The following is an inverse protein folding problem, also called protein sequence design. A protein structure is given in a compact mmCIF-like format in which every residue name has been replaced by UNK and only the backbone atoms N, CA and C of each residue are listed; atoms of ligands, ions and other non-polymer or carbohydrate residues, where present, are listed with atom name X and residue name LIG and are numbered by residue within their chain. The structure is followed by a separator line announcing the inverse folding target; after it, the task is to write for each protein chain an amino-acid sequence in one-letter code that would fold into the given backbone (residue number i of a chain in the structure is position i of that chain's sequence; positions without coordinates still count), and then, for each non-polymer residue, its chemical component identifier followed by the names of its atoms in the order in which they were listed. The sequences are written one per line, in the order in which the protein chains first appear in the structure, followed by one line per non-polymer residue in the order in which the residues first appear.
data_IF_051180651407
#
_entry.id   IF_051180651407
#
_cell.length_a   1.000
_cell.length_b   1.000
_cell.length_c   1.000
_cell.angle_alpha   90.00
_cell.angle_beta   90.00
_cell.angle_gamma   90.00
#
_symmetry.space_group_name_H-M   'P 1'
#
loop_
_entity.id
_entity.type
_entity.pdbx_description
1 polymer ?
#
# COMPACT_ATOMS: atom_id res chain seq x y z
N UNK A 1 -3.41 -8.01 -19.94
CA UNK A 1 -3.80 -9.31 -20.19
C UNK A 1 -4.65 -10.06 -19.22
N UNK A 2 -6.33 -10.18 -19.02
CA UNK A 2 -6.77 -10.35 -18.27
C UNK A 2 -6.49 -12.08 -17.46
N UNK A 3 -6.26 -12.02 -16.18
CA UNK A 3 -5.65 -13.14 -15.98
C UNK A 3 -5.92 -13.42 -14.19
N UNK A 4 -5.70 -14.42 -13.22
CA UNK A 4 -6.27 -14.72 -12.23
C UNK A 4 -4.95 -15.64 -11.35
N UNK A 5 -4.88 -14.91 -10.40
CA UNK A 5 -3.23 -15.39 -9.60
C UNK A 5 -3.88 -15.97 -8.02
N UNK A 6 -3.97 -17.02 -7.79
CA UNK A 6 -3.89 -17.34 -6.12
C UNK A 6 -2.55 -16.51 -5.39
N UNK A 7 -3.29 -16.31 -4.02
CA UNK A 7 -2.24 -15.92 -3.20
C UNK A 7 -2.00 -17.05 -2.39
N UNK A 8 -0.92 -17.72 -2.89
CA UNK A 8 -1.10 -19.17 -2.44
C UNK A 8 0.24 -18.94 -0.82
N UNK A 9 -0.25 -19.83 0.27
CA UNK A 9 0.25 -20.01 1.29
C UNK A 9 1.85 -20.64 0.82
N UNK A 10 3.17 -20.81 1.42
CA UNK A 10 4.44 -21.75 1.36
C UNK A 10 3.80 -23.11 1.91
N UNK A 11 3.71 -24.04 1.69
CA UNK A 11 3.42 -25.50 1.82
C UNK A 11 4.34 -25.96 3.45
N UNK A 12 5.45 -25.35 3.12
CA UNK A 12 6.33 -25.89 4.37
C UNK A 12 5.64 -24.60 5.69
N UNK A 13 5.31 -23.74 5.18
CA UNK A 13 4.92 -23.09 6.57
C UNK A 13 3.50 -23.40 7.15
N UNK A 14 2.46 -24.25 6.15
CA UNK A 14 1.50 -24.64 6.53
C UNK A 14 1.72 -26.31 7.18
N UNK A 15 2.56 -26.63 6.82
CA UNK A 15 3.27 -28.07 7.62
C UNK A 15 3.82 -28.03 9.05
N UNK A 16 4.53 -27.18 9.25
CA UNK A 16 5.38 -26.24 9.95
C UNK A 16 4.58 -25.90 11.11
N UNK A 17 3.61 -25.24 11.27
CA UNK A 17 2.63 -24.55 11.97
C UNK A 17 1.52 -25.25 11.83
N UNK A 18 0.95 -26.60 11.37
CA UNK A 18 0.34 -27.49 11.32
C UNK A 18 -0.89 -27.21 11.21
N UNK A 19 -1.36 -25.75 9.91
CA UNK A 19 -2.36 -24.95 10.13
C UNK A 19 -3.32 -25.76 9.18
N UNK A 20 -4.71 -25.90 10.06
CA UNK A 20 -5.89 -26.18 9.08
C UNK A 20 -6.42 -25.18 8.72
N UNK A 21 -6.00 -25.74 7.46
CA UNK A 21 -6.99 -25.21 5.97
C UNK A 21 -8.25 -24.84 6.24
N UNK A 22 -8.65 -26.31 6.71
CA UNK A 22 -10.49 -26.02 6.49
C UNK A 22 -11.00 -25.49 8.23
N UNK A 23 -10.26 -24.46 8.75
CA UNK A 23 -10.85 -23.58 10.04
C UNK A 23 -11.28 -22.58 9.02
N UNK A 24 -12.41 -22.11 10.00
CA UNK A 24 -12.80 -20.60 10.39
C UNK A 24 -11.37 -19.40 10.94
N UNK A 25 -11.54 -18.55 10.61
CA UNK A 25 -10.44 -17.72 10.57
C UNK A 25 -10.43 -17.07 12.42
N UNK A 26 -11.87 -17.23 12.91
CA UNK A 26 -12.39 -16.85 14.17
C UNK A 26 -11.90 -18.09 14.82
N UNK A 27 -11.01 -19.41 14.72
CA UNK A 27 -10.04 -20.02 15.44
C UNK A 27 -9.00 -20.22 16.07
N UNK A 28 -8.57 -18.90 14.95
CA UNK A 28 -7.33 -17.92 16.00
C UNK A 28 -6.00 -18.16 14.74
N UNK A 29 -6.14 -18.38 13.40
CA UNK A 29 -5.61 -17.86 12.78
C UNK A 29 -6.32 -16.57 11.33
N UNK A 30 -5.21 -16.18 10.50
CA UNK A 30 -5.54 -15.58 9.26
C UNK A 30 -5.02 -15.40 8.44
N UNK A 31 -5.38 -14.89 7.42
CA UNK A 31 -4.40 -14.38 5.95
C UNK A 31 -5.34 -12.88 5.54
N UNK A 32 -4.13 -12.11 5.58
CA UNK A 32 -4.28 -10.78 4.86
C UNK A 32 -3.35 -10.39 4.11
N UNK A 33 -4.04 -9.76 2.90
CA UNK A 33 -3.41 -8.99 2.07
C UNK A 33 -2.79 -7.96 2.27
N UNK A 34 -1.84 -7.06 1.73
CA UNK A 34 -1.53 -5.88 2.28
C UNK A 34 -1.09 -4.76 1.32
N UNK A 35 -0.11 -5.29 0.22
CA UNK A 35 -0.14 -4.48 -1.32
C UNK A 35 0.12 -5.96 -2.44
N UNK A 36 -0.24 -4.90 -3.25
CA UNK A 36 0.57 -5.41 -4.76
C UNK A 36 1.27 -4.64 -5.78
N UNK A 37 2.03 -5.08 -6.42
CA UNK A 37 3.08 -4.48 -7.60
C UNK A 37 3.26 -5.04 -8.48
N UNK A 38 3.14 -4.65 -9.46
CA UNK A 38 3.20 -4.92 -11.21
C UNK A 38 4.85 -4.19 -11.29
N UNK A 39 5.43 -5.50 -12.07
CA UNK A 39 6.82 -4.65 -12.63
C UNK A 39 7.19 -4.53 -13.86
N UNK A 40 8.02 -3.96 -14.58
CA UNK A 40 7.97 -3.38 -16.07
C UNK A 40 7.93 -4.43 -17.09
N UNK A 41 8.42 -5.93 -16.53
CA UNK A 41 8.64 -6.67 -17.19
C UNK A 41 7.15 -7.67 -17.37
N UNK A 42 6.27 -7.14 -16.71
CA UNK A 42 5.50 -8.10 -16.73
C UNK A 42 4.74 -8.82 -15.44
N UNK A 43 6.15 -8.90 -14.87
CA UNK A 43 5.59 -9.74 -13.47
C UNK A 43 4.71 -8.75 -12.04
N UNK A 44 3.79 -9.83 -11.26
CA UNK A 44 3.30 -9.39 -10.62
C UNK A 44 4.01 -10.20 -9.05
N UNK A 45 3.99 -8.80 -8.13
CA UNK A 45 4.37 -9.83 -6.44
C UNK A 45 3.25 -9.20 -5.97
N UNK A 46 3.12 -10.30 -4.83
CA UNK A 46 2.07 -10.11 -3.91
C UNK A 46 2.46 -10.05 -2.38
N UNK A 47 2.25 -9.18 -1.67
CA UNK A 47 2.78 -8.89 -0.56
C UNK A 47 1.41 -9.64 0.92
N UNK A 48 1.03 -10.15 1.61
CA UNK A 48 0.21 -10.64 2.12
C UNK A 48 1.00 -11.02 3.35
N UNK A 49 0.26 -11.58 4.80
CA UNK A 49 0.57 -11.87 5.68
C UNK A 49 -0.12 -12.75 6.28
N UNK A 50 0.67 -14.46 7.18
CA UNK A 50 -0.11 -15.17 7.89
C UNK A 50 0.12 -14.80 8.87
N UNK A 51 -1.11 -14.85 10.28
CA UNK A 51 -0.73 -15.30 11.68
C UNK A 51 -1.52 -16.26 12.31
N UNK A 52 -1.09 -16.80 13.46
CA UNK A 52 -2.25 -17.19 14.47
C UNK A 52 -1.50 -16.60 15.75
N UNK A 53 -2.92 -16.41 16.80
CA UNK A 53 -3.34 -15.83 17.82
C UNK A 53 -4.08 -17.08 18.61
N UNK A 54 -3.45 -17.56 19.45
CA UNK A 54 -4.41 -18.31 20.60
C UNK A 54 -4.75 -17.99 21.67
N UNK A 55 -6.15 -17.40 22.18
CA UNK A 55 -6.23 -17.05 23.29
C UNK A 55 -5.36 -18.22 24.06
N UNK A 56 -5.05 -17.67 25.70
CA UNK A 56 -4.66 -18.86 26.56
C UNK A 56 -3.42 -19.52 25.97
N UNK A 57 -2.71 -19.28 24.98
CA UNK A 57 -1.50 -19.80 24.90
C UNK A 57 -0.29 -18.85 25.48
N UNK A 58 0.50 -19.40 25.86
CA UNK A 58 1.83 -18.18 26.77
C UNK A 58 2.96 -17.99 26.05
N UNK A 59 2.95 -16.74 25.67
CA UNK A 59 4.25 -16.05 25.19
C UNK A 59 5.39 -17.05 24.64
N UNK A 60 5.68 -17.83 25.71
CA UNK A 60 7.28 -18.77 25.59
C UNK A 60 6.36 -19.99 24.75
N UNK A 61 5.12 -20.43 24.72
CA UNK A 61 5.29 -21.56 23.73
C UNK A 61 5.54 -22.11 22.82
N UNK A 62 6.58 -22.99 22.25
CA UNK A 62 7.53 -23.34 21.30
C UNK A 62 7.03 -24.30 20.49
N UNK A 63 6.22 -25.11 20.48
CA UNK A 63 5.75 -26.11 19.69
C UNK A 63 4.93 -24.82 18.94
N UNK A 64 5.60 -25.49 17.64
CA UNK A 64 5.09 -24.49 16.16
C UNK A 64 3.35 -24.49 16.13
N UNK A 65 2.77 -26.01 16.49
CA UNK A 65 1.30 -26.41 16.00
C UNK A 65 0.76 -25.94 17.16
N UNK A 66 0.93 -25.05 17.80
CA UNK A 66 -0.09 -23.79 19.17
C UNK A 66 0.47 -22.84 19.27
N UNK A 67 1.64 -22.77 19.46
CA UNK A 67 2.79 -21.39 19.56
C UNK A 67 1.59 -20.10 18.86
N UNK A 68 1.88 -18.78 19.02
CA UNK A 68 1.66 -17.82 18.28
C UNK A 68 2.72 -17.72 16.96
N UNK A 69 2.37 -16.63 15.92
CA UNK A 69 3.16 -16.61 14.89
C UNK A 69 2.80 -15.24 13.93
N UNK A 70 3.70 -14.53 13.43
CA UNK A 70 3.24 -13.44 12.23
C UNK A 70 4.18 -14.01 11.24
N UNK A 71 3.64 -14.37 9.97
CA UNK A 71 4.73 -13.78 8.90
C UNK A 71 4.00 -12.76 7.93
N UNK A 72 4.65 -12.17 7.53
CA UNK A 72 5.06 -11.42 5.91
C UNK A 72 5.40 -12.19 4.83
N UNK A 73 4.85 -12.36 3.55
CA UNK A 73 5.46 -13.40 2.56
C UNK A 73 5.08 -12.24 1.34
N UNK A 74 5.80 -12.49 0.41
CA UNK A 74 5.81 -12.07 -0.64
C UNK A 74 5.83 -13.04 -1.93
N UNK A 75 5.36 -13.07 -2.60
CA UNK A 75 4.83 -14.15 -3.73
C UNK A 75 5.01 -13.31 -4.89
N UNK A 76 6.11 -13.67 -6.04
CA UNK A 76 6.19 -13.44 -7.17
C UNK A 76 5.57 -14.43 -8.10
N UNK A 77 5.07 -13.49 -8.83
CA UNK A 77 4.41 -14.49 -10.30
C UNK A 77 4.69 -13.83 -11.99
N UNK A 78 5.30 -14.48 -12.68
CA UNK A 78 5.58 -14.11 -14.12
C UNK A 78 4.35 -13.17 -14.52
N UNK A 79 4.96 -13.09 -15.62
CA UNK A 79 3.87 -12.51 -16.66
C UNK A 79 2.82 -13.36 -17.19
N UNK A 80 3.04 -14.73 -17.54
CA UNK A 80 2.05 -15.77 -17.65
C UNK A 80 1.37 -16.56 -16.50
N UNK A 81 2.10 -15.84 -15.50
CA UNK A 81 0.88 -16.34 -13.73
C UNK A 81 1.18 -17.47 -13.22
N UNK A 82 2.64 -17.95 -13.40
CA UNK A 82 3.75 -18.74 -12.67
C UNK A 82 4.29 -18.13 -11.86
N UNK A 83 3.95 -18.93 -10.66
CA UNK A 83 4.40 -18.75 -8.95
C UNK A 83 5.26 -19.18 -9.15
N UNK A 84 6.69 -18.14 -9.82
CA UNK A 84 8.49 -18.24 -9.93
C UNK A 84 8.98 -18.28 -7.67
N UNK A 85 8.72 -17.76 -7.25
CA UNK A 85 9.18 -17.63 -5.88
C UNK A 85 8.40 -17.37 -4.80
N UNK A 86 8.87 -17.44 -3.47
CA UNK A 86 8.26 -16.76 -2.27
C UNK A 86 9.14 -16.46 -1.68
N UNK A 87 9.14 -15.53 -0.82
CA UNK A 87 10.01 -14.84 0.47
C UNK A 87 9.21 -14.84 1.34
N UNK A 88 9.56 -14.90 3.11
CA UNK A 88 8.72 -14.76 3.98
C UNK A 88 9.46 -13.88 5.15
N UNK A 89 9.33 -13.17 6.49
CA UNK A 89 10.05 -12.51 7.24
C UNK A 89 8.80 -12.42 8.05
N UNK A 90 9.33 -12.41 9.45
CA UNK A 90 8.34 -12.37 10.86
C UNK A 90 8.03 -10.78 11.31
N UNK A 91 7.18 -10.86 11.55
CA UNK A 91 6.85 -9.70 12.36
C UNK A 91 6.67 -9.77 13.77
N UNK A 92 6.53 -10.91 14.22
CA UNK A 92 5.94 -11.16 16.04
C UNK A 92 6.86 -12.16 16.66
N UNK A 93 7.53 -12.27 18.21
CA UNK A 93 8.30 -13.04 18.66
C UNK A 93 9.55 -13.03 19.15
N UNK A 94 9.58 -13.87 20.36
CA UNK A 94 10.96 -13.21 20.85
C UNK A 94 12.50 -13.65 19.84
N UNK A 95 12.09 -13.80 18.69
CA UNK A 95 13.45 -13.93 17.51
C UNK A 95 12.78 -12.92 16.77
N UNK A 96 12.35 -11.99 17.19
CA UNK A 96 11.92 -10.59 16.28
C UNK A 96 13.58 -9.77 15.28
N UNK A 97 14.51 -10.20 16.19
CA UNK A 97 16.26 -10.10 15.73
C UNK A 97 16.45 -10.94 14.31
N UNK A 98 15.82 -11.92 14.20
CA UNK A 98 15.81 -12.62 13.28
C UNK A 98 15.67 -12.15 11.23
N UNK A 99 14.30 -11.24 11.88
CA UNK A 99 14.21 -10.22 10.33
C UNK A 99 15.02 -9.70 9.79
N UNK A 100 15.24 -9.65 8.37
CA UNK A 100 16.52 -8.62 7.40
C UNK A 100 15.30 -7.36 7.19
N UNK A 101 14.06 -7.35 7.22
CA UNK A 101 13.37 -7.05 7.19
C UNK A 101 12.43 -5.32 8.40
N UNK A 102 12.94 -4.41 8.07
CA UNK A 102 12.70 -3.22 9.22
C UNK A 102 10.96 -3.19 9.24
N UNK A 103 10.78 -3.36 11.24
CA UNK A 103 9.17 -3.76 10.78
C UNK A 103 8.47 -1.93 10.76
N UNK A 104 7.21 -2.22 10.92
CA UNK A 104 6.38 -1.32 11.11
C UNK A 104 5.05 -1.16 10.38
N UNK A 105 4.06 -0.18 10.36
CA UNK A 105 3.14 -0.31 10.36
C UNK A 105 2.72 0.51 8.58
N UNK A 106 1.21 -0.34 7.98
CA UNK A 106 1.22 -0.27 6.72
C UNK A 106 2.10 -0.06 5.87
N UNK A 107 2.59 -1.58 6.10
CA UNK A 107 3.72 -2.16 5.07
C UNK A 107 3.09 -1.75 3.52
N UNK A 108 3.88 -1.59 2.78
CA UNK A 108 3.44 -1.71 1.26
C UNK A 108 4.90 -2.00 0.68
N UNK A 109 4.86 -2.50 -0.84
CA UNK A 109 5.92 -2.84 -1.58
C UNK A 109 5.58 -2.03 -3.06
N UNK A 110 6.93 -2.18 -3.61
CA UNK A 110 7.37 -1.33 -5.29
C UNK A 110 8.00 -1.55 -5.30
N UNK A 111 8.34 -2.06 -6.88
CA UNK A 111 9.09 -2.33 -7.77
C UNK A 111 9.79 -1.28 -8.47
N UNK A 112 10.87 -0.93 -7.69
CA UNK A 112 12.20 0.77 -8.43
C UNK A 112 12.42 0.11 -9.82
N UNK A 113 13.06 1.53 -10.57
CA UNK A 113 12.84 1.01 -12.05
C UNK A 113 14.00 0.38 -12.61
N UNK A 114 15.12 -0.14 -11.56
CA UNK A 114 15.92 -1.58 -11.83
C UNK A 114 15.16 -2.73 -11.65
N UNK A 115 14.17 -2.68 -10.88
CA UNK A 115 14.10 -4.30 -10.97
C UNK A 115 13.94 -4.59 -9.27
N UNK A 116 14.69 -3.83 -8.58
CA UNK A 116 14.74 -3.95 -6.78
C UNK A 116 13.17 -3.88 -6.36
N UNK A 117 13.33 -4.76 -5.22
CA UNK A 117 12.14 -4.38 -4.03
C UNK A 117 12.17 -3.75 -3.39
N UNK A 118 11.41 -2.57 -3.17
CA UNK A 118 11.14 -1.88 -1.43
C UNK A 118 10.09 -2.21 -0.90
N UNK A 119 10.96 -2.98 0.50
CA UNK A 119 9.15 -2.99 1.22
C UNK A 119 9.15 -1.42 1.92
N UNK A 120 8.06 -0.85 1.96
CA UNK A 120 8.17 0.18 2.75
C UNK A 120 6.97 0.32 4.54
N UNK A 121 7.35 0.76 5.44
CA UNK A 121 6.33 0.42 6.12
C UNK A 121 6.43 2.26 6.62
N UNK A 122 5.33 2.84 7.83
CA UNK A 122 5.74 4.18 8.59
C UNK A 122 6.33 3.23 10.02
N UNK A 123 6.91 4.38 10.43
CA UNK A 123 7.35 5.50 10.70
C UNK A 123 8.33 5.82 8.93
N UNK A 124 9.47 5.42 8.81
CA UNK A 124 9.90 5.94 7.43
C UNK A 124 10.93 4.54 6.81
N UNK A 125 10.38 3.26 7.10
CA UNK A 125 11.13 2.27 7.30
C UNK A 125 11.64 2.02 5.64
N UNK A 126 12.34 1.49 4.77
CA UNK A 126 12.63 0.99 3.89
C UNK A 126 13.38 0.00 3.85
N UNK A 127 13.31 -1.35 3.03
CA UNK A 127 14.27 -2.56 2.93
C UNK A 127 14.32 -2.87 1.54
N UNK A 128 15.19 -2.83 0.54
CA UNK A 128 14.92 -3.10 -0.67
C UNK A 128 15.63 -4.73 -0.55
N UNK A 129 14.72 -5.28 -1.16
CA UNK A 129 15.19 -6.82 -1.90
C UNK A 129 15.92 -7.10 -3.48
N UNK A 130 16.45 -8.18 -3.44
CA UNK A 130 16.76 -8.63 -4.76
C UNK A 130 15.90 -8.92 -5.42
N UNK A 131 15.65 -8.96 -6.80
CA UNK A 131 14.66 -8.83 -7.51
C UNK A 131 13.58 -10.43 -7.44
N UNK A 132 14.82 -11.46 -7.31
CA UNK A 132 14.72 -12.87 -7.13
C UNK A 132 14.18 -13.25 -5.78
N UNK A 133 14.02 -12.40 -4.69
CA UNK A 133 13.53 -12.72 -3.52
C UNK A 133 14.52 -13.51 -2.62
N UNK A 134 15.82 -13.40 -3.53
CA UNK A 134 17.07 -14.17 -2.52
C UNK A 134 17.28 -13.49 -0.90
N UNK A 135 17.50 -12.03 -1.16
CA UNK A 135 18.48 -11.61 0.11
C UNK A 135 17.56 -9.96 -0.13
N UNK A 136 18.12 -9.59 1.66
CA UNK A 136 17.89 -7.74 1.61
C UNK A 136 19.55 -7.74 1.28
N UNK A 137 19.07 -6.57 0.35
CA UNK A 137 20.01 -5.79 -0.43
C UNK A 137 20.53 -4.25 1.18
N UNK A 138 19.69 -3.80 1.44
CA UNK A 138 19.94 -2.56 2.20
C UNK A 138 18.79 -2.58 3.06
N UNK A 139 19.19 -1.78 4.29
CA UNK A 139 17.85 -1.32 5.69
C UNK A 139 18.01 -0.30 5.52
N UNK A 140 17.07 0.83 5.60
CA UNK A 140 16.87 1.74 5.71
C UNK A 140 15.55 2.24 6.83
N UNK A 141 16.09 1.65 8.21
CA UNK A 141 15.47 1.28 9.48
C UNK A 141 15.50 3.15 10.31
N UNK A 142 14.14 3.56 10.49
CA UNK A 142 13.70 4.51 11.37
C UNK A 142 13.95 4.58 12.72
N UNK A 143 14.17 3.25 13.15
CA UNK A 143 14.18 2.98 14.79
C UNK A 143 13.35 3.76 15.46
N UNK A 144 12.72 3.94 14.73
CA UNK A 144 11.01 5.12 15.58
C UNK A 144 10.11 4.31 16.16
N UNK A 145 10.47 3.62 16.85
CA UNK A 145 9.11 2.54 17.26
C UNK A 145 8.44 2.60 18.73
N UNK A 146 8.03 3.97 18.88
CA UNK A 146 7.19 4.83 19.82
C UNK A 146 5.82 4.40 19.57
N UNK A 147 4.69 4.10 20.75
CA UNK A 147 3.88 4.77 21.84
C UNK A 147 4.87 5.41 23.09
N UNK A 148 5.70 4.24 23.09
CA UNK A 148 6.34 4.77 24.51
C UNK A 148 7.69 4.68 25.30
N UNK A 149 8.81 4.48 24.14
CA UNK A 149 9.68 4.62 24.52
C UNK A 149 10.56 6.43 24.09
N UNK A 150 12.05 6.82 24.75
CA UNK A 150 12.20 8.10 25.09
C UNK A 150 13.34 7.87 23.62
N UNK A 151 13.55 8.91 22.89
CA UNK A 151 13.74 9.26 21.78
C UNK A 151 15.30 9.30 21.63
N UNK A 152 15.74 8.87 20.92
CA UNK A 152 17.75 8.89 21.14
C UNK A 152 18.05 9.53 19.65
N UNK A 153 17.64 10.79 19.60
CA UNK A 153 18.21 11.33 18.15
C UNK A 153 19.32 10.79 17.28
N UNK A 154 19.26 10.46 15.72
CA UNK A 154 19.99 9.97 15.29
C UNK A 154 20.72 8.52 15.39
N UNK A 155 19.29 7.48 16.22
CA UNK A 155 19.47 6.25 15.82
C UNK A 155 18.58 5.96 14.98
N UNK A 156 18.94 5.46 14.06
CA UNK A 156 18.08 4.78 12.86
C UNK A 156 18.74 5.75 11.24
N UNK A 157 18.51 5.17 10.38
CA UNK A 157 18.87 5.72 8.71
C UNK A 157 17.34 5.75 7.82
N UNK A 158 16.28 6.59 8.26
CA UNK A 158 14.97 6.10 7.48
C UNK A 158 15.01 6.42 6.62
N UNK A 159 14.35 6.12 5.77
CA UNK A 159 14.53 6.67 4.35
C UNK A 159 12.24 7.28 3.73
N UNK A 160 11.86 6.40 3.86
CA UNK A 160 10.72 7.11 3.18
C UNK A 160 9.79 5.71 3.85
N UNK A 161 8.06 6.22 4.02
CA UNK A 161 7.33 5.44 4.33
C UNK A 161 6.52 4.73 3.16
N UNK A 162 6.65 5.21 2.62
CA UNK A 162 5.87 4.53 1.12
C UNK A 162 6.77 4.59 -0.11
N UNK A 163 6.60 4.21 -0.93
CA UNK A 163 7.38 4.68 -2.60
C UNK A 163 6.37 4.19 -3.54
N UNK A 164 5.87 5.74 -4.28
CA UNK A 164 5.46 4.97 -6.23
C UNK A 164 6.14 5.38 -7.01
N UNK A 165 6.54 4.74 -7.90
CA UNK A 165 7.67 5.27 -9.12
C UNK A 165 6.60 6.21 -10.63
N UNK A 166 7.60 6.95 -10.85
CA UNK A 166 6.77 7.45 -12.29
C UNK A 166 7.50 7.34 -13.36
N UNK A 167 6.48 7.56 -14.59
CA UNK A 167 7.36 6.67 -15.99
C UNK A 167 8.76 7.27 -15.62
N UNK A 168 9.26 8.39 -15.46
CA UNK A 168 10.64 8.63 -15.43
C UNK A 168 11.92 7.53 -14.47
N UNK A 169 11.10 7.16 -13.92
CA UNK A 169 11.48 6.31 -12.37
C UNK A 169 11.89 7.00 -11.55
N UNK A 170 11.61 8.58 -11.37
CA UNK A 170 11.61 9.04 -9.90
C UNK A 170 10.36 8.75 -9.00
N UNK A 171 11.04 8.54 -7.91
CA UNK A 171 10.33 7.95 -6.43
C UNK A 171 10.00 9.26 -5.82
N UNK A 172 8.71 8.70 -5.84
CA UNK A 172 7.18 9.82 -4.76
C UNK A 172 7.07 8.94 -3.42
N UNK A 173 7.76 9.61 -3.03
CA UNK A 173 7.36 9.11 -1.41
C UNK A 173 6.52 10.13 -0.22
N UNK A 174 6.25 8.83 0.88
CA UNK A 174 5.91 10.04 1.88
C UNK A 174 6.60 9.76 2.99
N UNK A 175 6.72 10.98 4.09
CA UNK A 175 7.68 10.64 5.09
C UNK A 175 6.39 11.04 6.20
N UNK A 176 7.33 10.81 7.26
CA UNK A 176 6.90 10.87 8.62
C UNK A 176 7.44 11.56 9.41
N UNK A 177 6.41 12.33 10.53
CA UNK A 177 7.11 13.62 11.47
C UNK A 177 6.85 13.30 12.31
N UNK A 178 7.14 13.51 13.66
CA UNK A 178 6.53 13.63 15.27
C UNK A 178 5.42 14.71 15.45
N UNK A 179 4.67 14.58 16.53
CA UNK A 179 3.82 15.91 16.55
C UNK A 179 2.60 16.54 15.93
N UNK A 180 2.74 15.51 14.40
CA UNK A 180 2.45 15.73 13.81
C UNK A 180 0.32 15.34 14.48
N UNK A 181 -0.44 16.79 14.25
CA UNK A 181 -1.93 16.81 14.73
C UNK A 181 -1.43 16.91 16.68
N UNK A 182 -0.33 16.89 17.16
CA UNK A 182 -0.09 16.84 18.51
C UNK A 182 -0.50 15.85 18.93
N UNK A 183 -0.22 15.04 18.00
CA UNK A 183 -0.20 13.29 18.37
C UNK A 183 0.99 12.95 19.02
N UNK A 184 1.08 11.74 20.11
CA UNK A 184 2.46 11.78 21.01
C UNK A 184 3.06 10.30 20.09
N UNK A 185 2.80 10.14 18.82
CA UNK A 185 3.44 9.44 17.85
C UNK A 185 3.83 10.28 16.53
N UNK A 186 4.53 9.29 15.87
CA UNK A 186 4.85 9.56 14.64
C UNK A 186 4.10 9.27 13.65
N UNK A 187 3.56 10.51 12.46
CA UNK A 187 2.24 10.04 11.53
C UNK A 187 3.11 10.70 10.37
N UNK A 188 2.48 9.82 8.78
CA UNK A 188 2.62 10.65 7.49
C UNK A 188 2.06 12.19 7.74
N UNK A 189 3.02 12.89 7.29
CA UNK A 189 2.74 13.78 7.13
C UNK A 189 3.73 14.81 5.79
N UNK A 190 4.43 14.41 5.02
CA UNK A 190 5.19 15.03 3.62
C UNK A 190 4.96 13.90 2.72
N UNK A 191 4.89 14.68 1.38
CA UNK A 191 5.00 13.43 0.22
C UNK A 191 5.69 14.69 -0.14
N UNK A 192 6.95 13.60 -0.73
CA UNK A 192 8.17 14.20 -1.63
C UNK A 192 8.73 13.47 -3.08
N UNK A 193 9.50 13.95 -3.51
CA UNK A 193 10.20 13.52 -4.54
C UNK A 193 11.75 13.26 -5.02
N UNK A 194 12.05 11.83 -4.48
CA UNK A 194 13.64 11.35 -4.77
C UNK A 194 14.20 12.09 -5.63
N UNK A 195 15.17 12.95 -5.40
CA UNK A 195 16.09 13.27 -6.07
C UNK A 195 17.56 12.91 -7.08
N UNK A 196 16.96 11.25 -6.79
CA UNK A 196 17.89 10.48 -7.41
C UNK A 196 17.48 8.98 -7.38
N UNK A 197 18.19 8.13 -7.80
CA UNK A 197 18.04 6.52 -7.45
C UNK A 197 18.20 6.06 -5.98
N UNK A 198 17.06 4.98 -5.29
CA UNK A 198 17.47 4.72 -4.24
C UNK A 198 18.04 3.44 -4.17
N UNK A 199 19.44 3.05 -3.94
CA UNK A 199 20.13 1.79 -4.03
C UNK A 199 20.68 1.34 -3.00
N UNK A 200 21.10 0.10 -2.88
CA UNK A 200 21.81 -0.54 -1.54
C UNK A 200 23.04 0.29 -0.96
N UNK A 201 23.79 0.98 -1.92
CA UNK A 201 24.86 1.78 -1.50
C UNK A 201 24.61 3.97 -1.41
N UNK A 202 23.30 3.50 -1.91
CA UNK A 202 23.26 5.39 -2.27
C UNK A 202 21.28 5.55 -1.61
N UNK A 203 21.29 6.65 -1.08
CA UNK A 203 20.36 7.15 0.00
C UNK A 203 20.59 8.73 -0.89
N UNK A 204 19.15 8.83 -1.64
CA UNK A 204 18.92 10.05 -2.11
C UNK A 204 18.59 11.22 -1.46
N UNK A 205 18.47 12.06 -1.72
CA UNK A 205 17.80 13.33 -0.83
C UNK A 205 16.01 13.20 -1.70
N UNK A 206 15.18 13.40 -0.68
CA UNK A 206 13.85 13.59 -0.61
C UNK A 206 13.49 15.31 -0.94
N UNK A 207 13.07 15.62 -1.62
CA UNK A 207 12.81 17.20 -1.79
C UNK A 207 10.73 17.56 -1.44
N UNK A 208 10.55 17.89 -0.61
CA UNK A 208 8.65 18.05 -0.13
C UNK A 208 8.46 18.53 -1.18
N UNK A 209 7.24 18.32 -1.34
CA UNK A 209 6.37 18.80 -2.14
C UNK A 209 5.12 19.43 -1.24
N UNK A 210 4.77 18.66 -0.53
CA UNK A 210 3.52 19.40 0.34
C UNK A 210 3.59 18.43 1.85
N UNK A 211 2.88 19.20 2.93
CA UNK A 211 2.95 18.82 3.73
C UNK A 211 1.17 18.97 3.96
N UNK A 212 0.79 17.71 5.11
CA UNK A 212 -0.89 17.21 5.69
C UNK A 212 -0.74 18.79 7.02
N UNK A 213 -0.27 18.75 8.10
CA UNK A 213 0.32 19.69 9.18
C UNK A 213 1.17 20.46 9.18
N UNK A 214 0.31 21.86 8.70
CA UNK A 214 1.54 22.79 8.52
C UNK A 214 2.45 23.19 10.29
N UNK A 215 1.87 22.74 10.99
CA UNK A 215 2.43 23.04 12.58
C UNK A 215 3.06 21.74 13.57
N UNK A 216 3.36 20.84 12.99
CA UNK A 216 3.42 19.51 13.75
C UNK A 216 4.13 20.15 15.51
N UNK A 217 3.76 19.78 16.29
CA UNK A 217 3.74 20.28 17.62
C UNK A 217 4.97 19.59 18.85
N UNK A 218 6.13 20.32 19.14
CA UNK A 218 7.14 19.67 19.45
C UNK A 218 8.54 19.64 18.55
N UNK A 219 8.27 19.74 17.80
CA UNK A 219 9.36 19.53 16.11
C UNK A 219 10.23 20.35 16.79
N UNK A 220 11.81 19.74 16.77
CA UNK A 220 12.71 20.51 17.26
C UNK A 220 13.79 20.41 16.23
N UNK A 221 15.04 20.75 16.41
CA UNK A 221 15.96 20.42 15.15
C UNK A 221 16.60 19.15 15.55
N UNK A 222 16.32 18.29 16.77
CA UNK A 222 16.42 16.78 16.68
C UNK A 222 15.49 15.95 15.67
N UNK A 223 14.43 16.72 15.56
CA UNK A 223 13.98 15.79 14.57
C UNK A 223 14.09 15.76 13.18
N UNK A 224 15.03 16.94 12.79
CA UNK A 224 15.41 17.14 11.76
C UNK A 224 15.94 16.02 10.69
N UNK A 225 15.60 15.39 9.45
CA UNK A 225 15.89 14.46 8.81
C UNK A 225 16.98 14.79 7.51
N UNK A 226 18.38 15.09 7.61
CA UNK A 226 18.85 15.23 6.43
C UNK A 226 18.95 15.13 5.01
N UNK A 227 18.25 14.14 4.79
CA UNK A 227 17.45 13.44 3.61
C UNK A 227 16.19 13.89 3.23
N UNK A 228 15.41 15.07 3.63
CA UNK A 228 14.21 14.82 3.60
C UNK A 228 14.72 16.66 3.65
N UNK A 229 14.23 17.12 2.44
CA UNK A 229 14.80 18.45 2.12
C UNK A 229 13.40 19.67 1.84
N UNK A 230 13.68 20.84 2.29
CA UNK A 230 12.64 22.22 1.19
C UNK A 230 13.48 23.21 1.58
N UNK A 231 13.36 23.70 -0.21
CA UNK A 231 14.17 25.11 -0.45
C UNK A 231 15.32 24.82 -0.17
N UNK A 232 16.26 23.50 -0.31
CA UNK A 232 17.46 22.92 -0.25
C UNK A 232 18.11 22.97 1.48
N UNK A 233 17.12 23.08 1.98
CA UNK A 233 17.19 22.66 3.99
C UNK A 233 16.57 21.49 4.16
N UNK A 234 16.79 21.24 5.05
CA UNK A 234 15.74 19.79 5.90
C UNK A 234 14.93 20.26 6.41
N UNK A 235 13.75 19.50 5.64
CA UNK A 235 12.38 19.52 6.55
C UNK A 235 12.27 19.94 7.59
N UNK A 236 11.53 20.77 8.47
CA UNK A 236 10.98 21.08 10.18
C UNK A 236 10.96 22.46 10.28
N UNK A 237 9.94 22.28 11.63
CA UNK A 237 9.92 23.75 12.53
C UNK A 237 9.14 24.71 11.31
N UNK A 238 9.97 26.01 11.15
CA UNK A 238 9.54 26.54 10.06
C UNK A 238 9.56 26.17 8.39
N UNK A 239 10.47 25.96 8.16
CA UNK A 239 10.80 25.36 6.64
C UNK A 239 10.10 24.31 6.19
N UNK A 240 8.95 24.40 5.92
CA UNK A 240 7.84 23.52 5.11
C UNK A 240 6.99 23.83 3.99
N UNK A 241 6.62 23.00 3.18
CA UNK A 241 5.56 23.35 1.91
C UNK A 241 4.35 24.12 2.54
N UNK A 242 4.09 25.17 2.27
CA UNK A 242 3.11 25.64 2.71
C UNK A 242 2.49 26.42 1.52
N UNK A 243 1.20 26.82 1.21
CA UNK A 243 -0.01 26.67 2.40
C UNK A 243 0.06 24.86 2.40
N UNK A 244 -0.20 24.06 3.47
CA UNK A 244 -0.32 22.82 3.62
C UNK A 244 -1.55 22.11 2.93
N UNK A 245 -1.75 20.83 2.42
CA UNK A 245 -3.05 20.46 1.99
C UNK A 245 -4.40 20.86 2.85
N UNK A 246 -4.41 20.57 3.97
CA UNK A 246 -5.35 21.13 5.02
C UNK A 246 -5.72 22.41 5.07
N UNK A 247 -4.22 22.94 5.21
CA UNK A 247 -5.15 24.56 5.01
C UNK A 247 -5.52 25.05 3.57
N UNK A 248 -5.49 24.37 2.63
CA UNK A 248 -6.06 24.65 1.40
C UNK A 248 -7.44 24.10 1.23
N UNK A 249 -7.86 22.87 1.68
CA UNK A 249 -9.21 22.16 1.30
C UNK A 249 -10.01 23.03 2.60
N UNK A 250 -9.78 23.43 4.14
CA UNK A 250 -10.47 24.00 5.19
C UNK A 250 -10.86 25.12 4.42
N UNK A 251 -10.04 26.49 3.87
CA UNK A 251 -10.53 27.23 3.14
C UNK A 251 -12.17 27.37 2.37
N UNK A 252 -12.09 25.83 1.84
CA UNK A 252 -13.47 25.57 1.29
C UNK A 252 -14.92 25.37 1.91
N UNK A 253 -14.08 24.25 3.12
CA UNK A 253 -15.14 23.83 3.52
C UNK A 253 -15.01 24.16 5.19
N UNK A 254 -15.86 24.88 5.89
CA UNK A 254 -15.73 25.32 7.46
C UNK A 254 -16.01 24.48 8.26
N UNK A 255 -16.98 22.84 8.10
CA UNK A 255 -17.14 22.04 9.32
C UNK A 255 -15.93 21.24 8.99
N UNK A 256 -15.29 21.80 10.19
CA UNK A 256 -14.09 21.22 11.53
C UNK A 256 -14.22 19.45 11.20
N UNK A 257 -13.19 19.62 10.52
CA UNK A 257 -12.69 17.64 10.41
C UNK A 257 -11.90 17.24 9.93
N UNK A 258 -10.51 18.00 9.96
CA UNK A 258 -9.56 18.27 9.00
C UNK A 258 -8.08 18.06 9.97
N UNK A 259 -8.47 17.96 11.19
CA UNK A 259 -7.64 18.21 12.80
C UNK A 259 -7.58 16.44 12.88
N UNK A 260 -6.09 15.40 12.81
CA UNK A 260 -6.14 14.56 12.86
C UNK A 260 -6.69 13.79 11.60
N UNK A 261 -6.37 14.40 10.41
CA UNK A 261 -6.19 13.81 9.46
C UNK A 261 -5.05 12.75 8.68
N UNK A 262 -5.39 12.13 7.91
CA UNK A 262 -4.05 11.18 7.59
C UNK A 262 -3.78 11.61 5.87
N UNK A 263 -2.53 10.93 5.65
CA UNK A 263 -2.26 11.17 4.45
C UNK A 263 -2.71 9.57 4.13
N UNK A 264 -2.79 8.95 2.69
CA UNK A 264 -2.97 8.05 1.94
C UNK A 264 -1.81 7.81 1.19
N UNK A 265 -1.43 6.56 0.76
CA UNK A 265 -0.30 6.22 -0.63
C UNK A 265 -0.91 7.69 -1.81
N UNK A 266 0.17 8.17 -1.94
CA UNK A 266 0.10 9.01 -3.39
C UNK A 266 0.23 8.34 -4.10
N UNK A 267 0.02 8.88 -5.57
CA UNK A 267 0.17 7.50 -6.87
C UNK A 267 0.43 8.59 -8.02
N UNK A 268 1.35 8.60 -8.66
CA UNK A 268 1.53 8.84 -10.00
C UNK A 268 0.78 9.28 -11.11
N UNK A 269 0.26 10.55 -11.60
CA UNK A 269 -0.47 10.28 -12.66
C UNK A 269 0.26 10.75 -14.15
N UNK A 270 1.80 11.21 -13.96
CA UNK A 270 2.86 11.61 -14.87
C UNK A 270 3.63 11.98 -14.03
N UNK A 271 4.97 12.45 -14.84
CA UNK A 271 6.23 13.00 -14.24
C UNK A 271 5.73 14.08 -13.10
N UNK A 272 4.97 14.89 -13.44
CA UNK A 272 4.61 16.31 -12.85
C UNK A 272 3.38 16.07 -12.35
N UNK A 273 2.66 15.21 -12.08
CA UNK A 273 1.85 15.50 -11.45
C UNK A 273 1.19 13.94 -10.62
N UNK A 274 0.68 14.41 -9.64
CA UNK A 274 0.58 13.10 -8.60
C UNK A 274 -1.01 13.52 -7.66
N UNK A 275 -1.72 12.24 -7.82
CA UNK A 275 -2.83 12.21 -6.54
C UNK A 275 -2.33 12.13 -5.31
N UNK A 276 -2.46 12.92 -4.45
CA UNK A 276 -2.40 12.88 -2.80
C UNK A 276 -3.78 12.41 -2.32
N UNK A 277 -4.25 11.33 -1.57
CA UNK A 277 -5.10 11.13 -0.82
C UNK A 277 -5.11 11.92 0.28
N UNK A 278 -5.84 12.82 0.72
CA UNK A 278 -6.17 13.03 2.36
C UNK A 278 -7.76 12.89 3.26
N UNK A 279 -7.31 11.80 3.96
CA UNK A 279 -8.63 11.43 4.87
C UNK A 279 -8.27 12.21 6.04
N UNK A 280 -10.04 12.76 6.44
CA UNK A 280 -9.95 13.19 7.76
C UNK A 280 -10.25 11.66 8.97
N UNK A 281 -10.20 12.45 10.24
CA UNK A 281 -9.73 11.55 11.56
C UNK A 281 -11.12 10.09 11.16
N UNK A 282 -10.75 9.06 11.39
CA UNK A 282 -11.32 7.46 11.69
C UNK A 282 -12.00 7.78 13.27
N UNK A 283 -13.37 7.22 13.55
CA UNK A 283 -13.71 7.62 14.64
C UNK A 283 -13.96 5.82 15.07
N UNK A 284 -13.82 5.21 16.24
CA UNK A 284 -14.76 4.30 16.57
C UNK A 284 -16.11 3.92 16.64
N UNK A 285 -16.84 4.69 16.62
CA UNK A 285 -18.52 4.64 16.48
C UNK A 285 -18.49 5.17 14.85
N UNK A 286 -17.98 4.98 14.56
CA UNK A 286 -18.52 5.18 12.68
C UNK A 286 -17.77 6.58 11.93
N UNK A 287 -17.39 6.22 10.70
CA UNK A 287 -16.58 7.15 10.51
C UNK A 287 -17.33 7.54 8.53
N UNK A 288 -18.56 6.67 8.15
CA UNK A 288 -19.45 6.77 7.45
C UNK A 288 -19.53 8.59 7.17
N UNK A 289 -19.05 9.27 6.12
CA UNK A 289 -19.25 10.72 5.45
C UNK A 289 -18.06 11.50 6.30
N UNK A 290 -17.22 11.06 6.97
CA UNK A 290 -16.37 11.60 7.00
C UNK A 290 -15.25 12.58 5.82
N UNK A 291 -14.95 13.95 5.48
CA UNK A 291 -14.49 14.80 4.70
C UNK A 291 -13.35 13.81 3.94
N UNK A 292 -12.69 13.95 2.67
CA UNK A 292 -12.08 13.50 2.37
C UNK A 292 -11.27 14.13 0.62
N UNK A 293 -10.65 14.50 0.66
CA UNK A 293 -9.63 14.85 -0.98
C UNK A 293 -8.63 14.09 -2.15
N UNK A 294 -9.50 13.71 -2.87
CA UNK A 294 -8.19 13.43 -4.01
C UNK A 294 -7.46 14.54 -4.78
N UNK A 295 -6.41 15.27 -4.06
CA UNK A 295 -5.42 16.48 -4.20
C UNK A 295 -4.66 16.27 -5.04
N UNK A 296 -5.07 17.07 -6.30
CA UNK A 296 -4.14 16.69 -7.59
C UNK A 296 -2.83 17.98 -7.50
N UNK A 297 -1.54 17.35 -7.18
CA UNK A 297 -0.40 17.93 -6.82
C UNK A 297 0.52 17.68 -7.86
N UNK A 298 1.47 19.19 -8.28
CA UNK A 298 2.40 18.78 -9.12
C UNK A 298 3.51 18.94 -8.83
N UNK A 299 4.33 18.94 -9.44
CA UNK A 299 6.36 18.56 -8.86
C UNK A 299 6.58 19.80 -8.28
N UNK A 300 5.77 21.08 -8.36
CA UNK A 300 6.52 22.06 -7.47
C UNK A 300 5.56 22.32 -6.31
N UNK A 301 4.69 21.71 -5.88
CA UNK A 301 4.07 21.32 -4.76
C UNK A 301 2.25 22.14 -4.74
N UNK A 302 2.48 22.08 -5.74
CA UNK A 302 1.21 23.00 -5.82
C UNK A 302 -0.14 22.50 -6.13
N UNK A 303 -1.14 22.66 -5.55
CA UNK A 303 -2.61 22.00 -5.56
C UNK A 303 -3.44 22.13 -6.94
N UNK A 304 -3.48 21.78 -7.73
CA UNK A 304 -3.83 22.22 -9.07
C UNK A 304 -5.34 21.84 -9.66
N UNK A 305 -5.62 20.72 -8.74
CA UNK A 305 -7.02 20.71 -8.53
C UNK A 305 -7.34 19.57 -7.57
N UNK A 306 -8.17 18.34 -7.82
CA UNK A 306 -8.69 16.97 -7.00
C UNK A 306 -9.56 16.75 -8.46
N UNK A 307 -9.63 14.79 -7.57
CA UNK A 307 -10.79 14.16 -8.55
C UNK A 307 -11.93 14.67 -8.05
N UNK A 308 -12.99 14.61 -8.91
CA UNK A 308 -14.55 14.90 -8.87
C UNK A 308 -15.35 13.95 -9.25
N UNK A 309 -16.48 13.88 -8.27
CA UNK A 309 -17.75 13.54 -8.77
C UNK A 309 -17.67 12.13 -8.40
N UNK A 310 -17.30 12.20 -6.63
CA UNK A 310 -18.03 11.35 -6.39
C UNK A 310 -18.78 11.70 -5.18
N UNK A 311 -19.65 10.87 -4.84
CA UNK A 311 -20.41 11.24 -3.90
C UNK A 311 -19.96 11.49 -2.24
N UNK A 312 -20.18 12.38 -1.57
CA UNK A 312 -19.14 12.37 0.06
C UNK A 312 -19.80 11.02 0.93
N UNK A 313 -20.96 10.86 0.67
CA UNK A 313 -21.35 10.05 1.48
C UNK A 313 -21.46 8.17 1.15
N UNK A 314 -21.83 8.05 -0.24
CA UNK A 314 -22.11 6.89 -0.65
C UNK A 314 -21.08 6.41 -1.19
N UNK A 315 -20.12 7.38 -2.10
CA UNK A 315 -18.81 6.84 -2.38
C UNK A 315 -17.44 6.97 -1.98
N UNK A 316 -18.39 7.00 -0.65
CA UNK A 316 -16.74 7.65 0.63
C UNK A 316 -15.89 6.27 0.52
N UNK A 317 -14.66 6.56 0.73
CA UNK A 317 -13.69 5.89 1.13
C UNK A 317 -13.69 5.38 2.74
N UNK A 318 -14.68 5.74 3.23
CA UNK A 318 -14.49 5.53 4.53
C UNK A 318 -16.07 4.29 4.74
N UNK A 319 -16.77 4.36 3.67
CA UNK A 319 -17.61 3.35 3.39
C UNK A 319 -17.18 2.24 3.07
N UNK A 320 -16.81 0.82 3.97
CA UNK A 320 -15.64 0.17 4.29
C UNK A 320 -14.18 0.03 3.87
N UNK A 321 -14.02 0.88 4.57
CA UNK A 321 -12.50 1.21 5.10
C UNK A 321 -11.83 1.47 3.58
N UNK A 322 -11.52 1.27 2.38
CA UNK A 322 -11.30 1.27 1.42
C UNK A 322 -10.94 2.83 0.73
N UNK A 323 -9.66 2.58 1.04
CA UNK A 323 -8.48 4.12 0.60
C UNK A 323 -7.46 3.94 0.09
N UNK A 324 -7.56 2.80 -0.93
CA UNK A 324 -6.64 2.30 -2.06
C UNK A 324 -6.87 3.24 -3.39
N UNK A 325 -5.98 3.75 -3.58
CA UNK A 325 -5.91 4.64 -5.38
C UNK A 325 -4.79 3.81 -5.85
N UNK A 326 -4.88 3.67 -7.20
CA UNK A 326 -3.79 3.12 -8.26
C UNK A 326 -3.91 4.14 -9.43
N UNK A 327 -3.20 4.13 -9.81
CA UNK A 327 -2.75 4.98 -11.20
C UNK A 327 -1.75 4.63 -11.95
N UNK A 328 -2.31 4.57 -13.72
CA UNK A 328 -2.20 4.26 -14.70
C UNK A 328 -0.94 5.82 -15.13
N UNK A 329 0.54 6.01 -14.95
CA UNK A 329 0.72 7.32 -15.05
C UNK A 329 1.22 7.33 -16.49
N UNK A 330 1.58 6.62 -17.24
CA UNK A 330 1.83 6.90 -18.81
C UNK A 330 0.21 7.05 -19.54
N UNK A 331 -1.09 6.72 -19.03
CA UNK A 331 -1.94 7.30 -19.61
C UNK A 331 -2.83 8.51 -18.81
N UNK A 332 -2.00 8.62 -17.35
CA UNK A 332 -2.72 9.65 -16.92
C UNK A 332 -4.03 9.37 -16.41
N UNK A 333 -4.34 7.84 -16.25
CA UNK A 333 -5.49 7.22 -15.29
C UNK A 333 -5.52 7.24 -14.00
N UNK A 334 -6.29 7.46 -12.60
CA UNK A 334 -6.66 7.12 -11.66
C UNK A 334 -7.70 6.31 -11.29
N UNK A 335 -7.27 5.51 -10.52
CA UNK A 335 -8.74 4.36 -10.23
C UNK A 335 -9.07 4.08 -8.49
N UNK A 336 -9.96 4.16 -7.90
CA UNK A 336 -10.55 4.05 -7.50
C UNK A 336 -11.76 2.79 -7.07
N UNK A 337 -11.20 1.65 -5.92
CA UNK A 337 -12.49 0.90 -5.65
C UNK A 337 -13.20 0.69 -4.26
N UNK A 338 -14.60 1.07 -4.00
CA UNK A 338 -14.67 0.65 -3.09
C UNK A 338 -16.04 0.08 -2.88
N UNK A 339 -16.87 -0.14 -1.97
CA UNK A 339 -17.86 -1.19 -2.05
C UNK A 339 -18.94 -0.65 -3.25
N UNK A 340 -19.54 0.79 -2.99
CA UNK A 340 -20.80 1.24 -4.67
C UNK A 340 -19.98 0.66 -5.97
N UNK A 341 -18.55 0.73 -6.03
CA UNK A 341 -18.20 0.75 -7.64
C UNK A 341 -16.33 1.26 -8.05
N UNK A 342 -16.15 0.56 -9.12
CA UNK A 342 -15.20 1.21 -9.71
C UNK A 342 -15.11 2.81 -10.15
N UNK A 343 -13.81 3.43 -9.84
CA UNK A 343 -13.83 4.76 -10.38
C UNK A 343 -12.73 4.71 -10.99
N UNK A 344 -12.91 5.58 -12.46
CA UNK A 344 -11.45 6.23 -13.27
C UNK A 344 -11.81 7.24 -13.51
N UNK A 345 -10.54 8.14 -13.36
CA UNK A 345 -10.25 9.65 -13.81
C UNK A 345 -9.54 9.92 -15.24
N UNK A 346 -9.33 10.78 -15.64
CA UNK A 346 -8.33 11.12 -16.76
C UNK A 346 -7.22 12.12 -15.48
N UNK A 347 -6.38 12.42 -16.29
CA UNK A 347 -5.14 13.85 -15.74
C UNK A 347 -5.86 14.89 -14.94
N UNK A 348 -6.97 15.21 -15.96
CA UNK A 348 -7.78 16.21 -15.35
C UNK A 348 -8.38 16.26 -14.01
N UNK A 349 -8.77 15.58 -13.22
CA UNK A 349 -9.27 14.76 -12.84
C UNK A 349 -10.86 14.94 -12.91
N UNK A 350 -11.17 14.72 -13.96
CA UNK A 350 -12.45 14.12 -14.67
C UNK A 350 -12.81 13.31 -14.49
N UNK A 351 -14.43 12.60 -14.22
CA UNK A 351 -14.85 11.25 -13.93
C UNK A 351 -15.01 10.53 -14.79
N UNK A 352 -14.66 9.67 -15.79
CA UNK A 352 -14.89 9.25 -17.15
C UNK A 352 -15.61 7.73 -17.02
N UNK A 353 -15.46 7.17 -15.85
CA UNK A 353 -15.89 5.74 -15.58
C UNK A 353 -16.64 5.51 -14.35
N UNK A 354 -18.00 4.86 -14.15
CA UNK A 354 -18.33 4.72 -12.52
C UNK A 354 -18.98 3.23 -13.08
N UNK A 355 -18.54 2.28 -12.05
CA UNK A 355 -18.98 1.15 -12.34
C UNK A 355 -19.76 0.45 -11.20
N UNK A 356 -20.96 0.92 -11.49
CA UNK A 356 -21.83 1.16 -9.86
C UNK A 356 -22.14 -0.83 -9.53
N UNK A 357 -22.12 -0.85 -8.48
CA UNK A 357 -21.81 -2.47 -7.73
C UNK A 357 -23.28 -2.69 -7.57
N UNK A 358 -24.32 -1.92 -7.37
CA UNK A 358 -25.70 -2.02 -7.15
C UNK A 358 -25.81 -3.02 -8.48
N UNK A 359 -25.07 -2.95 -9.51
CA UNK A 359 -26.04 -3.16 -10.92
C UNK A 359 -25.41 -5.03 -10.53
N UNK A 360 -26.19 -5.53 -11.77
CA UNK A 360 -25.91 -7.21 -11.72
C UNK A 360 -24.57 -7.75 -12.52
N UNK A 361 -24.56 -6.98 -13.52
CA UNK A 361 -22.89 -6.38 -14.20
C UNK A 361 -21.55 -6.43 -13.34
N UNK A 362 -21.63 -5.95 -11.84
CA UNK A 362 -20.25 -4.80 -11.46
C UNK A 362 -20.23 -5.48 -9.81
N UNK A 363 -21.79 -6.36 -9.57
CA UNK A 363 -22.04 -6.26 -7.95
C UNK A 363 -20.97 -7.53 -7.70
N UNK A 364 -20.14 -8.61 -8.69
CA UNK A 364 -19.13 -9.04 -8.09
C UNK A 364 -18.02 -8.40 -7.28
N UNK A 365 -17.80 -7.07 -7.77
CA UNK A 365 -16.73 -6.04 -7.38
C UNK A 365 -16.77 -6.13 -5.94
N UNK A 366 -17.93 -5.89 -5.41
CA UNK A 366 -18.16 -5.87 -3.50
C UNK A 366 -17.15 -6.89 -2.72
N UNK A 367 -16.21 -8.04 -3.42
CA UNK A 367 -15.64 -8.87 -3.69
C UNK A 367 -13.95 -8.68 -2.75
N UNK A 368 -13.92 -7.62 -4.17
CA UNK A 368 -12.34 -7.25 -4.31
C UNK A 368 -12.00 -5.72 -3.68
N UNK A 369 -10.86 -5.80 -3.64
CA UNK A 369 -10.40 -4.34 -3.32
C UNK A 369 -9.22 -4.47 -4.44
N UNK A 370 -8.90 -2.84 -4.34
CA UNK A 370 -7.84 -2.35 -5.49
C UNK A 370 -6.93 -2.81 -4.75
N UNK A 371 -5.57 -3.42 -5.22
CA UNK A 371 -4.20 -3.38 -5.05
C UNK A 371 -3.45 -2.07 -5.64
N UNK A 372 -3.21 -2.27 -6.75
CA UNK A 372 -2.29 -1.13 -7.46
C UNK A 372 -2.25 -1.42 -8.82
N UNK A 373 -2.01 -0.54 -9.69
CA UNK A 373 -1.57 -0.38 -11.70
C UNK A 373 -0.38 -1.25 -11.82
N UNK A 374 -0.51 -2.05 -13.01
CA UNK A 374 0.98 -2.03 -13.24
C UNK A 374 1.51 -1.33 -14.11
N UNK A 375 2.85 -0.89 -14.68
CA UNK A 375 3.37 0.20 -15.37
C UNK A 375 3.00 -0.60 -16.98
N UNK A 376 2.43 -2.01 -17.26
CA UNK A 376 1.41 -1.78 -19.01
C UNK A 376 -0.05 -1.55 -18.68
N UNK A 377 -0.08 -0.71 -17.21
CA UNK A 377 -1.98 -0.34 -17.27
C UNK A 377 -2.34 -1.56 -16.93
N UNK A 378 -2.45 -2.73 -16.20
CA UNK A 378 -3.42 -3.43 -15.63
C UNK A 378 -3.69 -3.44 -14.44
N UNK A 379 -5.07 -3.26 -14.04
CA UNK A 379 -5.35 -3.41 -12.79
C UNK A 379 -5.31 -4.78 -12.38
N UNK A 380 -4.83 -4.35 -10.35
CA UNK A 380 -4.55 -5.55 -9.91
C UNK A 380 -5.92 -5.84 -8.70
N UNK A 381 -6.73 -6.30 -8.63
CA UNK A 381 -7.95 -6.50 -7.78
C UNK A 381 -7.81 -7.76 -6.91
N UNK A 382 -7.83 -7.93 -5.57
CA UNK A 382 -7.81 -8.84 -4.99
C UNK A 382 -9.15 -9.18 -4.20
N UNK A 383 -9.45 -10.20 -4.25
CA UNK A 383 -10.50 -11.18 -4.01
C UNK A 383 -10.15 -11.47 -2.46
N UNK A 384 -11.00 -11.38 -1.62
CA UNK A 384 -10.23 -10.89 -0.24
C UNK A 384 -10.33 -12.29 0.31
N UNK A 385 -12.17 -13.05 -0.02
CA UNK A 385 -12.33 -14.44 0.87
C UNK A 385 -11.76 -15.67 -0.14
N UNK A 386 -11.54 -15.45 -1.49
CA UNK A 386 -11.01 -16.60 -2.24
C UNK A 386 -9.50 -16.36 -2.54
N UNK A 387 -8.86 -15.19 -1.75
CA UNK A 387 -7.88 -15.47 -1.78
C UNK A 387 -6.63 -15.33 -3.57
N UNK A 388 -7.85 -14.38 -4.44
CA UNK A 388 -6.87 -14.35 -5.98
C UNK A 388 -6.90 -13.38 -5.94
N UNK A 389 -5.99 -13.01 -6.80
CA UNK A 389 -5.80 -11.50 -7.57
C UNK A 389 -6.44 -11.94 -8.99
N UNK A 390 -7.31 -11.04 -9.24
CA UNK A 390 -7.56 -10.59 -10.65
C UNK A 390 -6.88 -9.06 -11.21
N UNK A 391 -5.58 -9.44 -12.61
CA UNK A 391 -5.40 -8.48 -13.33
C UNK A 391 -6.40 -8.41 -14.63
N UNK A 392 -6.89 -6.62 -14.65
CA UNK A 392 -7.54 -6.46 -15.27
C UNK A 392 -7.06 -5.25 -16.32
N UNK A 393 -7.30 -5.24 -17.55
CA UNK A 393 -6.27 -4.34 -18.30
C UNK A 393 -7.51 -3.00 -18.98
N UNK A 394 -6.61 -1.91 -18.21
CA UNK A 394 -7.29 -0.73 -17.75
C UNK A 394 -7.22 -0.25 -19.45
N UNK A 395 -8.32 0.18 -20.49
CA UNK A 395 -8.47 0.66 -21.55
C UNK A 395 -7.43 1.85 -21.66
N UNK A 396 -6.97 2.73 -22.87
CA UNK A 396 -6.80 4.23 -23.05
C UNK A 396 -7.67 4.87 -23.05
N UNK A 397 -8.97 4.66 -23.84
CA UNK A 397 -10.28 5.13 -23.43
C UNK A 397 -11.05 4.75 -22.37
N UNK A 398 -11.20 5.30 -20.98
CA UNK A 398 -12.08 5.18 -20.20
C UNK A 398 -13.43 4.83 -20.06
N UNK A 399 -14.02 5.40 -21.94
CA UNK A 399 -15.04 5.06 -21.88
C UNK A 399 -15.59 3.47 -21.99
N UNK A 400 -14.28 3.10 -22.58
CA UNK A 400 -14.49 1.37 -22.34
C UNK A 400 -14.02 0.44 -21.02
N UNK A 401 -14.18 0.98 -20.24
CA UNK A 401 -13.78 0.33 -19.05
C UNK A 401 -14.32 -0.65 -18.69
N UNK A 402 -16.29 -0.21 -18.94
CA UNK A 402 -17.19 -0.90 -18.37
C UNK A 402 -17.05 -2.34 -19.08
N UNK A 403 -17.24 -2.37 -20.24
CA UNK A 403 -16.75 -3.73 -21.23
C UNK A 403 -15.72 -4.59 -20.87
N UNK A 404 -14.48 -3.84 -20.65
CA UNK A 404 -13.06 -4.43 -20.16
C UNK A 404 -13.58 -5.37 -18.94
N UNK A 405 -14.07 -4.31 -17.60
CA UNK A 405 -14.28 -5.32 -16.28
C UNK A 405 -15.55 -6.10 -16.41
N UNK A 406 -16.07 -6.21 -17.04
CA UNK A 406 -17.36 -7.14 -17.04
C UNK A 406 -16.83 -8.51 -17.78
N UNK A 407 -15.82 -8.23 -19.16
CA UNK A 407 -15.27 -9.29 -19.75
C UNK A 407 -14.43 -10.15 -18.19
N UNK A 408 -13.47 -9.07 -17.65
CA UNK A 408 -12.87 -9.90 -16.73
C UNK A 408 -13.69 -10.39 -15.78
N UNK A 409 -14.41 -10.35 -15.30
CA UNK A 409 -15.62 -11.03 -13.96
C UNK A 409 -16.08 -12.34 -14.36
N UNK A 410 -16.40 -12.15 -15.63
CA UNK A 410 -16.57 -13.27 -16.48
C UNK A 410 -15.85 -14.41 -16.76
N UNK A 411 -14.35 -13.84 -17.23
CA UNK A 411 -12.99 -14.59 -17.54
C UNK A 411 -12.43 -15.26 -15.84
N UNK A 412 -12.62 -14.31 -14.65
CA UNK A 412 -12.18 -14.49 -13.35
C UNK A 412 -13.42 -15.93 -12.73
N UNK A 413 -14.81 -16.13 -13.25
CA UNK A 413 -15.27 -17.91 -12.79
C UNK A 413 -14.45 -18.73 -13.76
N UNK A 414 -14.05 -18.61 -14.85
CA UNK A 414 -13.41 -19.54 -15.61
C UNK A 414 -12.11 -20.11 -15.37
N UNK A 415 -11.29 -19.11 -15.01
CA UNK A 415 -10.15 -19.23 -14.56
C UNK A 415 -9.86 -19.74 -13.17
N UNK A 416 -10.50 -19.04 -12.13
CA UNK A 416 -10.93 -19.77 -10.74
C UNK A 416 -11.29 -21.34 -11.10
N UNK A 417 -11.87 -21.80 -11.76
CA UNK A 417 -12.69 -22.94 -11.75
C UNK A 417 -11.09 -24.49 -12.41
N UNK A 418 -10.23 -22.91 -13.03
CA UNK A 418 -9.24 -24.04 -13.84
C UNK A 418 -8.08 -24.23 -12.57
N UNK A 419 -7.86 -23.05 -12.01
CA UNK A 419 -6.88 -22.77 -11.22
C UNK A 419 -7.20 -23.81 -9.60
N UNK A 420 -8.85 -23.76 -9.25
CA UNK A 420 -9.16 -25.60 -8.26
C UNK A 420 -8.81 -26.97 -8.78
N UNK A 421 -9.27 -26.54 -9.97
CA UNK A 421 -8.61 -28.36 -10.94
C UNK A 421 -7.44 -28.22 -10.64
N UNK A 422 -6.41 -27.28 -10.88
CA UNK A 422 -4.82 -27.14 -10.64
C UNK A 422 -4.38 -27.80 -9.51
N UNK A 423 -4.61 -26.95 -8.37
CA UNK A 423 -4.20 -26.70 -7.34
C UNK A 423 -5.34 -27.28 -5.87
N UNK A 424 -5.97 -27.98 -6.21
CA UNK A 424 -6.86 -28.18 -5.32
C UNK A 424 -6.78 -27.53 -3.73
N UNK A 425 -7.25 -26.27 -3.61
CA UNK A 425 -7.32 -26.06 -2.29
C UNK A 425 -8.12 -26.42 -1.53
N UNK A 426 -8.20 -25.66 -0.36
CA UNK A 426 -8.68 -26.57 0.83
C UNK A 426 -9.63 -25.01 1.38
N UNK A 427 -11.20 -24.77 1.25
CA UNK A 427 -11.49 -23.39 1.78
C UNK A 427 -10.58 -22.58 1.17
N UNK A 428 -10.95 -22.38 -0.18
CA UNK A 428 -9.83 -21.12 -0.65
C UNK A 428 -8.15 -21.12 -0.37
N UNK A 429 -7.73 -22.01 0.39
CA UNK A 429 -6.68 -21.55 0.55
C UNK A 429 -5.55 -22.16 0.17
N UNK A 430 -4.87 -21.64 -0.84
CA UNK A 430 -3.83 -22.27 -1.66
C UNK A 430 -3.02 -22.66 -1.85
N UNK A 431 -1.84 -23.66 -2.10
CA UNK A 431 -0.74 -23.84 -1.15
C UNK A 431 0.22 -24.25 -2.46
N UNK A 432 1.74 -24.27 -1.89
CA UNK A 432 2.70 -24.23 -3.16
C UNK A 432 4.14 -24.67 -2.31
N UNK A 433 4.58 -25.38 -3.64
CA UNK A 433 5.86 -25.78 -3.18
C UNK A 433 7.11 -24.90 -3.90
N UNK A 434 6.68 -24.17 -4.53
CA UNK A 434 7.95 -22.96 -5.30
C UNK A 434 8.97 -22.65 -3.92
N UNK A 435 10.15 -22.29 -4.35
CA UNK A 435 11.07 -21.77 -3.33
C UNK A 435 11.03 -20.80 -2.53
N UNK A 436 11.24 -21.06 -1.18
CA UNK A 436 10.72 -20.24 -0.12
C UNK A 436 11.90 -19.40 -0.07
N UNK A 437 12.58 -18.00 0.24
CA UNK A 437 13.26 -17.42 0.56
C UNK A 437 13.17 -17.22 2.01
N UNK A 438 13.93 -16.70 3.26
CA UNK A 438 14.11 -15.96 4.82
C UNK A 438 14.68 -14.90 4.03
N UNK A 439 13.77 -13.47 4.22
CA UNK A 439 14.72 -12.32 4.09
C UNK A 439 14.91 -11.63 5.76
#
# INVERSE_FOLDING_TARGET
MIQTLPLALPGTLVDHHRLDLTALYSTGWGLSLFDLAGAPNGEVYALYGVSRYTYGVADEEQDPGTANFGYRIIARYSQEGELLAGAQFRTDGPDEEDSGVADGDGIGLCVLPDGVLAITATPDNTTLVAPDLSRVLAVYDSKDGRPYRQFAPGQGDPFAGSISVTPSGRLLCTLAEYGVWRYGNVLTNLVGIAEGALTADSKPAIRALASLDPEPAHHSAVDLRPHATYQGAPVGMANRPRPALTELVAAEDRLSGWDRSHLGRPVPLSDSLFVVPVYAKTFRGGSRGQPFVFALVNDQGEMTGRLHGLHEWRDSPFTGFCFNLAADPYRGHAFHLNRYGLYAWNASGALRAKLDTDTKTFKALTHFTLGSCTPDGDLLLAHTKQHLILRVPAPDDLTDLPATVEEALRAYARQRTALKKRWGPVNWHWTHSAPLHRL
#
